data_IF_454228963306
#
_entry.id   IF_454228963306
#
_cell.length_a   1.000
_cell.length_b   1.000
_cell.length_c   1.000
_cell.angle_alpha   90.00
_cell.angle_beta   90.00
_cell.angle_gamma   90.00
#
_symmetry.space_group_name_H-M   'P 1'
#
loop_
_entity.id
_entity.type
_entity.pdbx_description
1 polymer ?
#
# COMPACT_ATOMS: atom_id res chain seq x y z
N UNK A 1 0.99 -15.01 -2.88
CA UNK A 1 1.88 -14.28 -2.19
C UNK A 1 1.60 -13.09 -1.27
N UNK A 2 1.02 -13.92 0.48
CA UNK A 2 0.51 -12.61 1.70
C UNK A 2 2.01 -12.15 2.30
N UNK A 3 1.84 -10.90 2.13
CA UNK A 3 2.68 -9.99 2.54
C UNK A 3 2.19 -10.07 4.19
N UNK A 4 3.17 -10.09 5.23
CA UNK A 4 2.26 -10.14 6.58
C UNK A 4 3.02 -9.15 7.23
N UNK A 5 4.10 -8.30 7.13
CA UNK A 5 4.80 -7.50 7.90
C UNK A 5 5.56 -6.54 6.75
N UNK A 6 5.84 -5.28 7.18
CA UNK A 6 7.32 -4.62 6.63
C UNK A 6 8.15 -4.75 8.04
N UNK A 7 9.49 -4.31 7.82
CA UNK A 7 10.33 -4.23 8.72
C UNK A 7 10.50 -2.82 9.13
N UNK A 8 9.55 -1.75 8.49
CA UNK A 8 10.02 -0.63 9.24
C UNK A 8 8.80 0.52 10.06
N UNK A 9 9.66 0.05 11.30
CA UNK A 9 8.63 1.03 12.00
C UNK A 9 7.88 2.29 11.76
N UNK A 10 6.63 2.79 11.78
CA UNK A 10 6.39 3.83 11.90
C UNK A 10 6.95 4.96 12.88
N UNK A 11 7.50 5.98 12.79
CA UNK A 11 7.67 6.81 14.31
C UNK A 11 6.51 7.92 14.63
N UNK A 12 5.22 8.03 13.71
CA UNK A 12 4.13 8.27 14.01
C UNK A 12 2.92 7.61 14.36
N UNK A 13 2.30 7.48 14.93
CA UNK A 13 0.81 6.69 14.95
C UNK A 13 -0.38 6.99 14.27
N UNK A 14 -0.06 6.02 13.01
CA UNK A 14 -1.49 5.78 11.86
C UNK A 14 -2.35 6.04 12.08
N UNK A 15 -2.94 7.10 12.68
CA UNK A 15 -4.56 7.21 13.23
C UNK A 15 -5.70 7.20 11.53
N UNK A 16 -5.02 7.57 10.48
CA UNK A 16 -5.82 7.21 9.56
C UNK A 16 -6.15 5.72 8.82
N UNK A 17 -4.76 5.45 9.02
CA UNK A 17 -4.64 4.30 8.02
C UNK A 17 -5.71 3.29 9.36
N UNK A 18 -5.48 3.28 10.83
CA UNK A 18 -6.48 2.83 11.49
C UNK A 18 -7.80 3.34 11.57
N UNK A 19 -8.49 4.32 11.23
CA UNK A 19 -9.57 5.18 10.95
C UNK A 19 -9.87 4.32 9.80
N UNK A 20 -9.68 4.35 8.57
CA UNK A 20 -9.97 3.56 6.88
C UNK A 20 -10.14 1.84 7.52
N UNK A 21 -9.33 1.34 8.46
CA UNK A 21 -9.22 0.21 8.51
C UNK A 21 -10.76 -0.33 9.49
N UNK A 22 -10.87 1.15 10.43
CA UNK A 22 -12.24 1.07 10.92
C UNK A 22 -13.51 1.27 10.43
N UNK A 23 -13.70 2.04 9.74
CA UNK A 23 -14.39 2.15 8.48
C UNK A 23 -14.72 1.61 7.73
N UNK A 24 -14.35 0.82 6.91
CA UNK A 24 -14.21 -0.52 6.27
C UNK A 24 -14.74 -1.47 6.85
N UNK A 25 -14.37 -1.93 8.20
CA UNK A 25 -15.11 -3.42 8.88
C UNK A 25 -16.28 -2.93 9.81
N UNK A 26 -16.81 -1.59 9.81
CA UNK A 26 -17.88 -1.18 10.09
C UNK A 26 -19.09 -1.15 8.82
N UNK A 27 -18.14 -0.85 7.43
CA UNK A 27 -19.06 -0.70 6.83
C UNK A 27 -19.79 -2.24 6.14
N UNK A 28 -19.02 -3.04 6.09
CA UNK A 28 -18.90 -4.16 5.50
C UNK A 28 -20.02 -4.86 7.20
N UNK A 29 -19.60 -4.78 8.50
CA UNK A 29 -20.36 -5.32 9.04
C UNK A 29 -21.85 -4.79 9.50
N UNK A 30 -21.88 -3.72 8.77
CA UNK A 30 -23.63 -3.05 8.81
C UNK A 30 -24.37 -3.72 7.42
N UNK A 31 -23.74 -4.11 6.60
CA UNK A 31 -24.81 -4.95 5.41
C UNK A 31 -24.69 -5.82 5.25
N UNK A 32 -23.34 -6.98 5.63
CA UNK A 32 -23.00 -8.15 5.35
C UNK A 32 -23.83 -9.42 6.18
N UNK A 33 -23.95 -9.55 7.19
CA UNK A 33 -24.87 -10.14 8.10
C UNK A 33 -26.52 -10.03 7.51
N UNK A 34 -26.64 -8.82 7.27
CA UNK A 34 -28.25 -8.16 7.43
C UNK A 34 -28.77 -9.10 5.89
N UNK A 35 -27.56 -8.77 4.54
CA UNK A 35 -28.14 -9.04 3.25
C UNK A 35 -27.35 -10.24 2.76
N UNK A 36 -26.51 -10.59 3.07
CA UNK A 36 -25.93 -11.88 2.57
C UNK A 36 -26.23 -13.05 2.38
N UNK A 37 -27.42 -13.41 2.82
CA UNK A 37 -28.18 -14.43 3.08
C UNK A 37 -29.08 -14.64 1.69
N UNK A 38 -28.91 -13.49 0.77
CA UNK A 38 -29.78 -13.57 -0.86
C UNK A 38 -28.87 -13.08 -1.90
N UNK A 39 -27.97 -13.69 -2.28
CA UNK A 39 -27.64 -13.17 -3.58
C UNK A 39 -27.87 -11.62 -4.33
N UNK A 40 -29.34 -12.03 -4.38
CA UNK A 40 -29.98 -11.00 -5.48
C UNK A 40 -30.58 -9.54 -4.19
N UNK A 41 -30.55 -9.80 -3.25
CA UNK A 41 -30.42 -8.29 -2.68
C UNK A 41 -28.74 -8.08 -1.92
N UNK A 42 -27.71 -8.82 -1.97
CA UNK A 42 -26.49 -8.30 -1.94
C UNK A 42 -26.32 -7.52 -3.46
N UNK A 43 -26.58 -8.21 -4.74
CA UNK A 43 -26.56 -7.52 -5.94
C UNK A 43 -27.34 -6.18 -6.25
N UNK A 44 -28.61 -6.17 -5.40
CA UNK A 44 -29.33 -5.06 -5.67
C UNK A 44 -28.50 -3.68 -4.57
N UNK A 45 -27.95 -4.39 -3.66
CA UNK A 45 -26.72 -3.52 -2.81
C UNK A 45 -25.67 -3.46 -3.62
N UNK A 46 -25.25 -3.75 -4.43
CA UNK A 46 -23.49 -3.44 -4.94
C UNK A 46 -24.36 -2.83 -6.39
N UNK A 47 -25.09 -2.67 -6.71
CA UNK A 47 -25.73 -1.65 -7.91
C UNK A 47 -26.03 -0.16 -7.30
N UNK A 48 -26.22 -0.48 -5.87
CA UNK A 48 -26.64 1.14 -5.50
C UNK A 48 -25.19 1.71 -5.31
N UNK A 49 -24.53 0.85 -4.57
CA UNK A 49 -23.16 1.61 -4.10
C UNK A 49 -22.13 1.58 -4.23
N UNK A 50 -21.91 0.52 -5.16
CA UNK A 50 -20.98 -0.20 -5.80
C UNK A 50 -20.33 0.61 -7.51
N UNK A 51 -19.46 0.98 -7.84
CA UNK A 51 -19.18 1.76 -8.76
C UNK A 51 -19.60 0.64 -10.51
N UNK A 52 -20.60 1.20 -11.14
CA UNK A 52 -21.14 0.50 -12.47
C UNK A 52 -20.49 1.43 -13.09
N UNK A 53 -19.39 1.65 -14.02
CA UNK A 53 -18.74 2.18 -15.54
C UNK A 53 -20.30 2.69 -16.13
N UNK A 54 -21.11 2.16 -16.21
CA UNK A 54 -22.12 2.26 -17.61
C UNK A 54 -22.98 3.76 -16.67
N UNK A 55 -23.33 3.45 -15.25
CA UNK A 55 -24.25 4.48 -14.93
C UNK A 55 -23.52 5.52 -14.39
N UNK A 56 -21.89 5.68 -13.71
CA UNK A 56 -21.29 6.89 -13.60
C UNK A 56 -20.91 8.00 -15.28
N UNK A 57 -20.89 6.94 -16.54
CA UNK A 57 -20.65 7.62 -17.68
C UNK A 57 -22.38 8.17 -17.88
N UNK A 58 -23.41 7.67 -17.50
CA UNK A 58 -24.55 8.03 -18.22
C UNK A 58 -24.96 9.61 -17.60
N UNK A 59 -24.05 9.94 -16.43
CA UNK A 59 -24.37 10.62 -15.05
C UNK A 59 -24.97 10.88 -14.50
N UNK A 60 -25.15 9.39 -13.97
CA UNK A 60 -25.54 8.83 -12.85
C UNK A 60 -25.42 8.43 -11.79
N UNK A 61 -25.35 8.07 -10.42
CA UNK A 61 -24.77 7.66 -9.65
C UNK A 61 -22.79 8.08 -8.86
N UNK A 62 -22.47 9.13 -9.40
CA UNK A 62 -21.24 9.81 -9.35
C UNK A 62 -20.70 9.57 -7.51
N UNK A 63 -21.67 9.46 -6.67
CA UNK A 63 -21.31 9.05 -5.28
C UNK A 63 -20.78 7.79 -5.66
N UNK A 64 -21.02 7.02 -6.21
CA UNK A 64 -20.29 5.13 -5.98
C UNK A 64 -18.62 5.31 -6.71
N UNK A 65 -18.11 6.75 -6.97
CA UNK A 65 -16.69 6.91 -7.13
C UNK A 65 -15.99 6.70 -5.96
N UNK A 66 -16.70 7.23 -4.68
CA UNK A 66 -16.20 7.47 -3.25
C UNK A 66 -16.67 5.94 -2.79
N UNK A 67 -18.52 5.91 -2.30
CA UNK A 67 -18.61 4.78 -2.01
C UNK A 67 -17.91 3.42 -2.29
N UNK A 68 -17.75 2.98 -3.39
CA UNK A 68 -17.23 1.22 -4.03
C UNK A 68 -16.14 1.19 -3.37
N UNK A 69 -15.10 2.54 -2.41
CA UNK A 69 -14.00 2.47 -1.78
C UNK A 69 -13.88 1.61 -0.52
N UNK A 70 -15.36 1.57 0.26
CA UNK A 70 -15.77 1.02 1.37
C UNK A 70 -16.55 -0.26 1.46
N UNK A 71 -16.76 -1.34 0.12
CA UNK A 71 -17.17 -2.16 0.04
C UNK A 71 -16.59 -3.49 -0.20
N UNK A 72 -17.14 -4.32 0.21
CA UNK A 72 -16.02 -5.87 0.07
C UNK A 72 -17.06 -6.85 -0.34
N UNK A 73 -16.76 -7.69 -0.87
CA UNK A 73 -17.81 -9.17 -1.55
C UNK A 73 -17.46 -10.41 -0.65
N UNK A 74 -16.96 -10.07 0.40
CA UNK A 74 -16.82 -11.44 2.06
C UNK A 74 -15.49 -10.68 2.19
N UNK A 75 -15.66 -11.75 3.33
CA UNK A 75 -14.53 -11.26 4.41
C UNK A 75 -13.16 -11.84 4.12
N UNK A 76 -12.68 -12.97 3.34
CA UNK A 76 -11.52 -12.58 2.63
C UNK A 76 -10.89 -11.65 1.76
N UNK A 77 -12.01 -10.97 1.19
CA UNK A 77 -11.73 -9.65 -0.01
C UNK A 77 -11.09 -8.63 1.75
N UNK A 78 -11.90 -8.28 2.37
CA UNK A 78 -11.73 -7.54 3.55
C UNK A 78 -10.56 -7.80 4.41
N UNK A 79 -10.64 -8.33 4.76
CA UNK A 79 -8.99 -8.97 5.13
C UNK A 79 -8.08 -8.93 4.70
N UNK A 80 -8.11 -8.98 3.02
CA UNK A 80 -7.15 -9.11 2.32
C UNK A 80 -6.97 -7.80 2.38
N UNK A 81 -7.60 -6.37 1.71
CA UNK A 81 -7.57 -5.21 1.74
C UNK A 81 -6.84 -4.85 3.30
N UNK A 82 -7.59 -4.80 4.21
CA UNK A 82 -6.63 -4.45 5.64
C UNK A 82 -6.07 -4.81 6.01
N UNK A 83 -5.17 -6.25 5.83
CA UNK A 83 -3.76 -6.35 5.09
C UNK A 83 -2.76 -5.83 4.71
N UNK A 84 -3.04 -5.49 3.49
CA UNK A 84 -2.27 -4.71 2.66
C UNK A 84 -2.34 -2.87 2.86
N UNK A 85 -3.67 -2.59 3.67
CA UNK A 85 -3.75 -1.29 4.26
C UNK A 85 -2.84 -1.00 4.87
N UNK A 86 -2.99 -2.02 6.02
CA UNK A 86 -1.63 -1.85 7.30
C UNK A 86 -0.25 -2.28 7.10
N UNK A 87 -0.27 -2.92 6.67
CA UNK A 87 1.44 -2.93 6.03
C UNK A 87 2.07 -1.82 5.33
N UNK A 88 1.30 -1.36 4.46
CA UNK A 88 1.95 -0.53 3.71
C UNK A 88 1.45 1.35 3.90
N UNK A 89 0.54 1.48 4.35
CA UNK A 89 -0.71 2.58 4.79
C UNK A 89 -0.02 3.12 5.62
N UNK A 90 1.03 2.82 6.61
CA UNK A 90 1.83 3.59 7.89
C UNK A 90 2.58 4.43 7.65
N UNK A 91 3.65 3.54 7.00
CA UNK A 91 4.76 4.74 6.11
C UNK A 91 4.70 6.17 5.49
N UNK A 92 3.59 5.28 4.97
CA UNK A 92 2.86 6.32 4.03
C UNK A 92 2.12 7.85 4.74
N UNK A 93 1.37 7.33 5.55
CA UNK A 93 0.80 8.75 6.40
C UNK A 93 2.02 8.93 7.56
N UNK A 94 2.82 8.33 7.32
CA UNK A 94 4.32 9.15 8.06
C UNK A 94 4.67 10.30 7.75
N UNK A 95 5.57 9.47 5.90
CA UNK A 95 6.17 10.36 4.97
C UNK A 95 5.03 11.62 4.73
N UNK A 96 3.72 11.16 4.57
CA UNK A 96 2.64 12.88 4.11
C UNK A 96 1.93 13.28 5.39
N UNK A 97 1.96 12.77 6.21
CA UNK A 97 1.15 13.38 7.36
C UNK A 97 -0.17 12.42 7.22
N UNK A 98 -1.16 12.91 8.28
CA UNK A 98 -2.59 12.24 8.12
C UNK A 98 -3.17 12.53 6.93
N UNK A 99 -3.72 14.20 7.28
CA UNK A 99 -4.32 14.72 6.22
C UNK A 99 -4.00 13.94 4.45
N UNK A 100 -2.94 14.42 4.24
CA UNK A 100 -1.94 14.61 3.20
C UNK A 100 -2.14 12.93 2.57
N UNK A 101 -2.19 11.94 3.70
CA UNK A 101 -2.22 10.48 3.88
C UNK A 101 -3.64 10.31 3.03
N UNK A 102 -4.67 10.85 4.41
CA UNK A 102 -6.24 10.45 3.33
C UNK A 102 -6.77 11.25 2.53
N UNK A 103 -6.18 12.69 1.74
CA UNK A 103 -6.29 12.97 0.51
C UNK A 103 -5.78 11.88 -0.60
N UNK A 104 -4.19 11.44 -0.80
CA UNK A 104 -3.99 10.50 -1.25
C UNK A 104 -4.54 9.20 -1.46
N UNK A 105 -4.94 8.98 -0.42
CA UNK A 105 -5.71 7.18 -0.86
C UNK A 105 -6.97 7.82 -1.40
N UNK A 106 -7.76 9.16 -0.79
CA UNK A 106 -9.02 8.93 -1.55
C UNK A 106 -8.99 9.62 -3.27
N UNK A 107 -8.20 10.24 -4.02
CA UNK A 107 -7.96 10.31 -4.91
C UNK A 107 -6.93 8.90 -5.74
N UNK A 108 -6.15 8.31 -5.21
CA UNK A 108 -5.90 6.81 -5.54
C UNK A 108 -7.17 6.07 -5.92
N UNK A 109 -7.77 6.26 -4.77
CA UNK A 109 -9.12 5.58 -5.67
C UNK A 109 -10.32 5.92 -6.55
N UNK A 110 -10.13 7.69 -6.31
CA UNK A 110 -10.36 7.83 -8.11
C UNK A 110 -9.65 7.39 -9.35
N UNK A 111 -8.16 7.22 -8.79
CA UNK A 111 -7.67 6.89 -10.36
C UNK A 111 -7.82 5.60 -10.63
N UNK A 112 -8.16 4.96 -9.65
CA UNK A 112 -8.76 3.77 -9.22
C UNK A 112 -9.98 3.27 -10.63
N UNK A 113 -11.07 3.94 -9.93
CA UNK A 113 -12.30 3.84 -10.96
C UNK A 113 -12.04 4.81 -11.76
N UNK A 114 -11.07 5.39 -12.51
CA UNK A 114 -10.82 5.99 -13.63
C UNK A 114 -10.32 4.45 -14.43
N UNK A 115 -9.10 3.98 -13.62
CA UNK A 115 -8.61 3.23 -14.46
C UNK A 115 -9.78 1.94 -14.93
N UNK A 116 -10.99 1.64 -14.19
CA UNK A 116 -11.92 0.36 -14.64
C UNK A 116 -12.64 1.11 -15.12
N UNK A 117 -13.40 2.55 -15.60
CA UNK A 117 -13.88 3.19 -16.55
C UNK A 117 -13.59 2.96 -17.92
N UNK A 118 -12.37 3.28 -17.85
CA UNK A 118 -11.54 3.06 -18.89
C UNK A 118 -11.38 2.11 -19.72
N UNK A 119 -11.42 1.35 -19.24
CA UNK A 119 -11.44 -0.36 -19.75
C UNK A 119 -12.21 -0.95 -20.23
N UNK A 120 -13.43 -0.39 -19.35
CA UNK A 120 -14.78 -0.69 -20.37
C UNK A 120 -15.77 0.18 -19.74
N UNK A 121 -16.06 1.25 -20.67
CA UNK A 121 -17.42 2.15 -19.90
C UNK A 121 -18.78 1.54 -19.98
N UNK A 122 -18.87 1.22 -20.74
CA UNK A 122 -20.27 0.28 -20.74
C UNK A 122 -20.74 -0.63 -19.70
N UNK A 123 -19.85 -0.95 -19.19
CA UNK A 123 -19.74 -2.62 -18.15
C UNK A 123 -20.95 -2.03 -17.08
N UNK A 124 -21.77 -2.81 -17.18
CA UNK A 124 -23.00 -2.98 -16.18
C UNK A 124 -22.42 -3.88 -14.74
N UNK A 125 -21.41 -4.09 -14.53
CA UNK A 125 -20.77 -5.36 -13.29
C UNK A 125 -20.26 -4.02 -12.49
N UNK A 126 -21.02 -4.02 -11.38
CA UNK A 126 -20.48 -4.01 -10.19
C UNK A 126 -19.24 -3.71 -9.68
N UNK A 127 -18.50 -3.14 -9.53
CA UNK A 127 -16.91 -2.79 -8.70
C UNK A 127 -17.06 -2.19 -7.49
N UNK A 128 -16.60 -3.56 -6.62
CA UNK A 128 -16.62 -3.13 -5.02
C UNK A 128 -14.80 -3.02 -4.27
N UNK A 129 -14.98 -2.16 -3.54
CA UNK A 129 -13.18 -2.64 -3.05
C UNK A 129 -12.03 -1.65 -2.64
N UNK A 130 -11.82 -1.80 -1.27
CA UNK A 130 -10.49 -0.73 -1.04
C UNK A 130 -9.71 -0.86 -1.87
N UNK A 131 -9.23 -1.90 -2.19
CA UNK A 131 -8.39 -2.53 -3.46
C UNK A 131 -7.42 -1.20 -4.29
N UNK A 132 -8.18 -0.93 -4.88
CA UNK A 132 -8.57 -0.11 -6.02
C UNK A 132 -7.11 1.31 -5.24
N UNK A 133 -7.47 1.75 -3.80
CA UNK A 133 -6.96 2.97 -3.16
C UNK A 133 -5.59 2.48 -2.77
N UNK A 134 -5.68 1.26 -2.52
CA UNK A 134 -4.28 0.49 -1.37
C UNK A 134 -3.49 0.17 -3.19
N UNK A 135 -4.61 0.15 -4.05
CA UNK A 135 -3.00 -0.27 -4.95
C UNK A 135 -2.07 0.82 -5.21
N UNK A 136 -3.04 2.32 -5.23
CA UNK A 136 -2.10 3.62 -5.05
C UNK A 136 -1.34 3.80 -3.73
N UNK A 137 -1.67 3.49 -2.92
CA UNK A 137 -1.01 3.63 -1.56
C UNK A 137 0.34 2.45 -1.90
N UNK A 138 0.64 1.28 -2.45
CA UNK A 138 1.47 0.30 -2.93
C UNK A 138 2.48 1.41 -4.11
N UNK A 139 1.79 1.87 -5.10
CA UNK A 139 1.89 2.54 -5.82
C UNK A 139 3.11 3.46 -5.27
N UNK A 140 2.44 4.37 -4.66
CA UNK A 140 2.87 5.71 -3.75
C UNK A 140 4.45 4.85 -3.06
N UNK A 141 4.16 3.62 -2.38
CA UNK A 141 5.05 3.17 -1.41
C UNK A 141 6.51 2.34 -1.75
N UNK A 142 5.96 2.06 -3.78
CA UNK A 142 6.75 1.42 -4.19
C UNK A 142 7.65 2.97 -4.87
N UNK A 143 7.42 3.73 -5.23
CA UNK A 143 8.10 5.06 -5.41
C UNK A 143 9.13 5.30 -4.27
N UNK A 144 8.71 5.58 -2.74
CA UNK A 144 9.28 5.86 -2.01
C UNK A 144 10.13 5.04 -1.52
N UNK A 145 9.93 3.85 -1.38
CA UNK A 145 11.01 2.73 -0.66
C UNK A 145 10.93 1.63 -1.67
N UNK A 146 11.39 1.80 -2.53
CA UNK A 146 11.63 0.92 -3.28
C UNK A 146 12.86 -0.36 -3.00
N UNK A 147 13.49 -0.29 -2.34
CA UNK A 147 14.29 -1.63 -1.72
C UNK A 147 13.94 -1.71 -0.11
N UNK A 148 12.36 -1.38 0.83
CA UNK A 148 11.95 -1.52 1.61
C UNK A 148 11.86 -3.20 1.73
N UNK A 149 12.00 -3.96 2.83
CA UNK A 149 11.94 -5.32 3.07
C UNK A 149 10.32 -5.98 3.47
N UNK A 150 10.18 -6.63 2.81
CA UNK A 150 8.80 -7.04 3.20
C UNK A 150 8.48 -8.52 3.30
N UNK A 151 8.21 -8.81 4.51
CA UNK A 151 7.58 -10.68 4.76
C UNK A 151 6.90 -10.66 3.94
N UNK A 152 6.91 -11.84 3.06
CA UNK A 152 5.90 -12.29 2.62
C UNK A 152 5.88 -14.28 2.92
N UNK A 153 5.13 -14.20 3.15
CA UNK A 153 4.04 -15.71 3.40
C UNK A 153 3.73 -16.65 1.73
N UNK A 154 4.59 -17.89 2.19
CA UNK A 154 4.42 -18.34 1.01
C UNK A 154 3.62 -19.53 1.47
N UNK A 155 2.86 -20.25 1.44
CA UNK A 155 1.57 -20.93 1.50
C UNK A 155 2.13 -22.31 0.17
N UNK A 156 2.41 -23.33 0.45
CA UNK A 156 2.65 -24.17 -0.63
C UNK A 156 2.47 -25.53 0.37
N UNK A 157 0.88 -25.72 -0.14
CA UNK A 157 0.15 -27.42 0.52
C UNK A 157 0.95 -27.97 1.42
N UNK A 158 1.85 -27.83 2.00
CA UNK A 158 2.98 -28.76 2.95
C UNK A 158 4.29 -27.86 3.41
N UNK A 159 4.22 -26.65 2.77
CA UNK A 159 5.68 -25.51 3.24
C UNK A 159 4.95 -24.39 3.50
N UNK A 160 4.79 -24.09 4.57
CA UNK A 160 4.95 -22.83 5.22
C UNK A 160 6.26 -22.16 5.04
N UNK A 161 7.11 -20.96 4.30
CA UNK A 161 7.72 -20.15 4.41
C UNK A 161 7.44 -18.74 4.40
N UNK A 162 8.73 -18.54 4.83
CA UNK A 162 8.50 -16.82 4.88
C UNK A 162 9.67 -16.29 3.93
N UNK A 163 9.40 -15.64 3.14
CA UNK A 163 10.55 -15.19 2.82
C UNK A 163 10.80 -13.35 2.56
N UNK A 164 11.71 -12.71 2.82
CA UNK A 164 12.12 -11.43 2.73
C UNK A 164 12.40 -11.19 1.03
N UNK A 165 11.41 -10.30 0.46
CA UNK A 165 11.71 -9.82 -0.52
C UNK A 165 11.72 -8.26 -0.86
N UNK A 166 12.74 -7.25 -1.71
CA UNK A 166 12.58 -6.13 -1.48
C UNK A 166 11.06 -5.69 -2.26
N UNK A 167 10.99 -4.55 -2.09
CA UNK A 167 9.50 -3.79 -2.38
C UNK A 167 9.13 -3.65 -4.07
N UNK A 168 10.58 -3.17 -4.54
CA UNK A 168 10.35 -2.93 -6.33
C UNK A 168 9.91 -4.64 -6.50
N UNK A 169 10.31 -5.58 -6.42
CA UNK A 169 10.44 -7.26 -6.94
C UNK A 169 9.01 -7.41 -6.32
N UNK A 170 8.59 -7.38 -5.67
CA UNK A 170 7.24 -7.72 -5.21
C UNK A 170 6.15 -6.81 -5.68
N UNK A 171 6.16 -5.29 -5.67
CA UNK A 171 4.87 -4.68 -5.67
C UNK A 171 5.43 -4.79 -7.45
N UNK A 172 6.42 -4.50 -8.17
CA UNK A 172 6.53 -4.78 -9.16
C UNK A 172 6.04 -5.91 -10.26
N UNK A 173 6.14 -6.91 -9.70
CA UNK A 173 5.51 -8.34 -9.87
C UNK A 173 3.92 -8.56 -9.94
N UNK A 174 3.48 -7.89 -8.65
CA UNK A 174 2.13 -7.66 -8.40
C UNK A 174 1.49 -6.98 -9.67
N UNK A 175 1.79 -5.41 -9.68
CA UNK A 175 1.03 -4.60 -10.99
C UNK A 175 1.48 -5.26 -12.47
N UNK A 176 2.68 -5.94 -12.69
CA UNK A 176 2.63 -6.54 -13.93
C UNK A 176 1.44 -7.82 -13.83
N UNK A 177 1.24 -8.44 -13.19
CA UNK A 177 0.46 -9.21 -13.26
C UNK A 177 -0.85 -8.84 -13.24
N UNK A 178 -1.35 -7.78 -12.49
CA UNK A 178 -2.39 -7.00 -12.59
C UNK A 178 -2.43 -6.77 -14.57
N UNK A 179 -1.76 -6.09 -15.08
CA UNK A 179 -1.66 -5.95 -16.70
C UNK A 179 -2.05 -7.02 -17.06
N UNK A 180 -1.49 -8.36 -16.90
CA UNK A 180 -1.40 -9.25 -17.96
C UNK A 180 -3.19 -10.42 -17.11
N UNK A 181 -3.36 -9.60 -16.17
CA UNK A 181 -4.95 -10.48 -16.02
C UNK A 181 -5.87 -9.44 -16.72
N UNK A 182 -5.75 -8.19 -16.31
CA UNK A 182 -6.52 -7.36 -17.42
C UNK A 182 -6.47 -7.41 -19.19
N UNK A 183 -5.65 -7.89 -19.30
CA UNK A 183 -5.59 -8.32 -21.13
C UNK A 183 -5.61 -9.64 -21.12
N UNK A 184 -5.63 -10.84 -20.48
CA UNK A 184 -6.20 -11.87 -20.21
C UNK A 184 -7.50 -12.17 -20.30
N UNK A 185 -8.15 -11.43 -19.39
CA UNK A 185 -9.52 -12.17 -18.84
C UNK A 185 -10.39 -11.18 -20.00
N UNK A 186 -11.62 -11.98 -20.36
CA UNK A 186 -13.00 -11.23 -20.63
C UNK A 186 -13.74 -10.81 -19.27
N UNK A 187 -14.57 -10.21 -19.36
CA UNK A 187 -14.88 -9.02 -19.00
C UNK A 187 -16.43 -10.37 -18.12
N UNK A 188 -16.48 -11.14 -18.64
CA UNK A 188 -17.46 -12.52 -18.02
C UNK A 188 -16.80 -13.03 -16.75
N UNK A 189 -15.69 -13.38 -16.89
CA UNK A 189 -14.89 -14.55 -16.06
C UNK A 189 -14.44 -14.24 -14.69
N UNK A 190 -13.84 -12.54 -14.41
CA UNK A 190 -13.29 -12.83 -13.13
C UNK A 190 -13.82 -11.20 -12.16
N UNK A 191 -14.12 -12.10 -10.91
CA UNK A 191 -14.38 -11.14 -10.08
C UNK A 191 -13.36 -10.65 -9.19
N UNK A 192 -12.61 -10.29 -9.95
CA UNK A 192 -11.13 -9.24 -9.46
C UNK A 192 -11.04 -7.90 -10.59
N UNK A 193 -11.21 -6.45 -9.98
CA UNK A 193 -11.11 -5.26 -11.16
C UNK A 193 -9.53 -5.55 -10.96
N UNK A 194 -9.24 -5.60 -11.88
CA UNK A 194 -7.65 -5.85 -12.21
C UNK A 194 -7.23 -4.56 -12.93
N UNK A 195 -7.99 -3.93 -13.44
CA UNK A 195 -8.07 -2.35 -14.04
C UNK A 195 -7.64 -1.34 -13.49
N UNK A 196 -9.11 -1.68 -12.75
CA UNK A 196 -8.92 -0.32 -11.07
C UNK A 196 -7.56 -0.43 -10.28
N UNK A 197 -6.78 -2.00 -9.93
CA UNK A 197 -6.19 -2.11 -9.24
C UNK A 197 -4.56 -1.05 -10.10
N UNK A 198 -5.08 -1.39 -11.16
CA UNK A 198 -3.93 -0.83 -12.19
C UNK A 198 -3.53 0.38 -12.61
N UNK A 199 -4.90 1.02 -12.50
CA UNK A 199 -4.99 2.32 -12.65
C UNK A 199 -4.83 3.16 -11.23
N UNK A 200 -5.65 2.48 -10.10
CA UNK A 200 -5.11 3.20 -8.55
C UNK A 200 -3.55 3.03 -8.02
N UNK A 201 -2.51 1.54 -8.56
CA UNK A 201 -0.68 2.05 -8.61
C UNK A 201 -0.50 3.01 -9.43
N UNK A 202 -0.80 3.28 -11.12
CA UNK A 202 -0.48 4.13 -11.11
C UNK A 202 -0.31 5.68 -10.62
N UNK A 203 -1.75 5.89 -10.49
CA UNK A 203 -1.91 6.89 -9.76
C UNK A 203 -1.57 7.48 -8.72
N UNK A 204 -1.21 6.09 -7.81
CA UNK A 204 0.13 6.23 -6.62
C UNK A 204 0.88 6.59 -6.85
N UNK A 205 1.58 6.66 -8.06
CA UNK A 205 2.73 6.55 -8.14
C UNK A 205 2.75 8.04 -8.42
N UNK A 206 1.77 8.66 -9.66
CA UNK A 206 1.84 9.75 -10.09
C UNK A 206 1.80 10.84 -9.18
N UNK A 207 0.67 10.80 -8.06
CA UNK A 207 0.07 11.62 -6.92
C UNK A 207 1.32 11.72 -6.21
N UNK A 208 2.08 10.64 -5.70
CA UNK A 208 3.46 10.42 -4.77
C UNK A 208 4.86 11.34 -5.76
N UNK A 209 4.59 11.64 -6.93
CA UNK A 209 5.71 12.06 -7.54
C UNK A 209 6.20 13.17 -7.12
N UNK A 210 5.88 14.54 -7.20
CA UNK A 210 5.79 15.56 -6.60
C UNK A 210 6.47 15.65 -5.50
N UNK A 211 6.21 14.81 -3.88
CA UNK A 211 6.51 14.52 -2.60
C UNK A 211 7.71 13.86 -2.97
N UNK A 212 8.14 12.41 -3.94
CA UNK A 212 9.41 12.48 -4.06
C UNK A 212 10.30 13.19 -4.91
N UNK A 213 10.15 13.99 -5.53
CA UNK A 213 10.76 15.00 -6.00
C UNK A 213 11.18 16.49 -4.79
N UNK A 214 10.20 17.09 -4.23
CA UNK A 214 10.82 17.90 -3.33
C UNK A 214 12.11 17.06 -2.05
N UNK A 215 11.48 15.74 -1.83
CA UNK A 215 12.67 15.48 -1.09
C UNK A 215 14.05 15.01 -1.69
N UNK A 216 14.03 15.27 -2.72
CA UNK A 216 15.91 14.83 -3.58
C UNK A 216 15.62 14.11 -4.55
N UNK A 217 14.59 13.47 -4.92
CA UNK A 217 14.31 12.22 -5.90
C UNK A 217 15.35 10.82 -5.83
N UNK A 218 16.24 10.96 -6.45
CA UNK A 218 17.41 9.91 -6.69
C UNK A 218 18.51 10.06 -5.37
N UNK A 219 18.60 11.25 -4.76
CA UNK A 219 19.17 11.58 -3.81
C UNK A 219 18.30 11.16 -2.65
N UNK A 220 17.57 11.25 -2.21
CA UNK A 220 16.74 10.96 -1.06
C UNK A 220 16.64 9.17 -0.95
N UNK A 221 16.60 8.85 -2.37
CA UNK A 221 17.06 6.92 -2.42
C UNK A 221 18.63 6.82 -2.13
N UNK A 222 19.62 7.38 -2.42
CA UNK A 222 21.13 7.04 -2.34
C UNK A 222 21.31 7.42 -0.84
N UNK A 223 20.69 8.40 0.18
CA UNK A 223 20.11 8.81 1.47
C UNK A 223 20.05 7.76 2.19
N UNK A 224 18.62 7.34 1.69
CA UNK A 224 18.05 5.95 2.41
C UNK A 224 18.04 4.60 2.44
N UNK A 225 19.42 4.21 0.84
CA UNK A 225 19.22 2.97 0.97
C UNK A 225 17.69 2.77 -0.25
N UNK A 226 16.89 3.77 -0.60
CA UNK A 226 15.72 2.97 -0.66
C UNK A 226 14.70 2.48 0.30
N UNK A 227 15.09 2.95 1.02
CA UNK A 227 14.29 2.43 2.55
C UNK A 227 13.59 3.33 3.34
N UNK A 228 12.73 3.73 4.00
CA UNK A 228 12.18 4.85 4.94
C UNK A 228 13.10 4.97 5.49
N UNK A 229 13.11 6.24 6.01
CA UNK A 229 14.44 7.07 7.21
C UNK A 229 13.41 6.32 8.65
N UNK A 230 14.23 5.83 9.15
CA UNK A 230 14.01 4.64 10.28
C UNK A 230 15.53 4.71 11.02
N UNK A 231 15.21 4.43 12.42
CA UNK A 231 16.58 4.16 13.23
C UNK A 231 17.07 3.15 13.06
N UNK A 232 18.10 2.27 12.61
CA UNK A 232 18.72 0.75 12.26
C UNK A 232 18.42 0.21 13.32
N UNK A 233 17.67 -0.61 12.70
CA UNK A 233 17.13 -1.95 13.83
C UNK A 233 18.29 -2.73 13.55
N UNK A 234 18.88 -3.37 14.53
CA UNK A 234 19.76 -4.32 14.58
C UNK A 234 19.77 -5.30 14.29
N UNK A 235 19.04 -6.48 13.16
CA UNK A 235 18.64 -8.31 13.32
C UNK A 235 19.86 -8.97 14.23
N UNK A 236 19.45 -9.47 15.57
CA UNK A 236 20.17 -10.24 16.38
C UNK A 236 19.45 -11.75 15.76
N UNK A 237 19.81 -12.35 15.00
CA UNK A 237 19.72 -14.06 14.58
C UNK A 237 20.34 -14.90 15.90
N UNK A 238 19.53 -15.06 17.10
CA UNK A 238 20.15 -16.09 18.32
C UNK A 238 19.98 -16.81 17.58
N UNK A 239 21.22 -17.70 17.46
CA UNK A 239 21.04 -19.18 16.85
C UNK A 239 21.38 -19.86 18.30
N UNK A 240 19.32 -20.62 18.15
CA UNK A 240 19.27 -21.28 19.28
C UNK A 240 18.24 -21.93 19.44
N UNK A 241 16.94 -21.31 18.82
CA UNK A 241 15.49 -21.73 18.72
C UNK A 241 14.91 -22.39 17.21
N UNK A 242 14.29 -23.66 17.96
CA UNK A 242 13.34 -24.09 16.40
C UNK A 242 12.91 -23.47 15.53
N UNK A 243 12.46 -22.21 15.85
CA UNK A 243 12.13 -21.42 14.88
C UNK A 243 12.62 -19.87 14.48
N UNK A 244 12.63 -19.23 13.44
CA UNK A 244 13.64 -18.19 13.25
C UNK A 244 12.73 -17.24 12.92
N UNK A 245 12.46 -16.85 14.19
CA UNK A 245 12.05 -15.79 14.14
C UNK A 245 12.69 -14.66 14.63
N UNK A 246 13.03 -13.39 13.85
CA UNK A 246 13.96 -12.31 13.72
C UNK A 246 13.48 -11.70 15.07
N UNK A 247 14.43 -11.66 16.79
CA UNK A 247 13.59 -11.04 17.26
C UNK A 247 14.09 -9.01 16.76
N UNK A 248 13.23 -8.73 16.85
CA UNK A 248 13.80 -7.15 16.40
C UNK A 248 14.02 -6.10 17.91
N UNK A 249 15.51 -5.27 18.44
CA UNK A 249 15.51 -5.31 19.07
C UNK A 249 16.24 -3.54 18.94
N UNK A 250 15.42 -2.60 19.21
CA UNK A 250 16.04 -1.17 18.20
C UNK A 250 17.06 -0.90 19.64
N UNK A 251 18.07 -0.13 18.90
CA UNK A 251 19.30 0.50 19.06
C UNK A 251 18.89 2.06 19.18
N UNK A 252 19.39 2.36 20.26
CA UNK A 252 18.91 3.96 20.29
C UNK A 252 20.26 4.59 19.74
N UNK A 253 19.98 5.69 19.24
CA UNK A 253 21.19 6.51 18.10
C UNK A 253 22.08 7.16 19.09
N UNK A 254 23.57 7.05 18.89
CA UNK A 254 24.69 7.95 19.60
C UNK A 254 24.03 9.27 19.51
N UNK A 255 23.53 9.62 20.98
CA UNK A 255 23.10 11.20 20.95
C UNK A 255 24.67 12.24 20.29
N UNK A 256 23.57 12.87 19.70
CA UNK A 256 24.75 13.87 18.62
C UNK A 256 24.38 14.61 17.48
N UNK A 257 22.97 13.92 16.99
CA UNK A 257 22.46 13.99 15.66
C UNK A 257 20.87 14.65 15.44
N UNK A 258 20.75 15.27 16.74
CA UNK A 258 19.55 16.17 17.35
C UNK A 258 19.47 16.90 15.84
N UNK A 259 18.63 16.65 14.65
CA UNK A 259 18.39 17.92 13.98
C UNK A 259 16.41 17.47 13.84
N UNK A 260 15.60 17.65 14.39
CA UNK A 260 13.98 17.57 13.94
C UNK A 260 13.86 17.46 12.33
N UNK A 261 13.40 15.85 12.06
CA UNK A 261 12.75 15.90 10.48
C UNK A 261 12.24 16.97 9.92
N UNK A 262 11.28 18.17 10.49
CA UNK A 262 11.03 19.59 10.36
C UNK A 262 11.67 20.28 9.38
N UNK A 263 13.04 20.11 9.94
CA UNK A 263 13.89 21.48 9.91
C UNK A 263 14.83 20.95 8.42
N UNK A 264 14.43 19.74 7.84
CA UNK A 264 15.41 19.71 6.00
C UNK A 264 14.92 20.67 5.20
N UNK A 265 14.25 21.57 5.73
CA UNK A 265 13.64 22.61 4.57
C UNK A 265 14.68 24.10 4.20
N UNK A 266 16.08 23.58 5.04
CA UNK A 266 17.09 24.60 4.42
C UNK A 266 18.29 23.35 4.23
N UNK A 267 18.34 22.84 2.98
CA UNK A 267 19.58 22.11 2.81
C UNK A 267 20.64 23.26 2.26
N UNK A 268 21.68 22.85 3.52
CA UNK A 268 22.91 23.63 3.44
C UNK A 268 24.05 23.72 1.83
N UNK A 269 23.76 24.98 1.54
CA UNK A 269 24.45 24.45 -0.59
C UNK A 269 25.75 24.09 0.10
N UNK A 270 26.46 23.37 -0.51
CA UNK A 270 27.45 21.98 -0.98
C UNK A 270 28.81 22.74 -0.11
N UNK A 271 28.89 21.98 0.91
CA UNK A 271 30.29 21.87 1.23
C UNK A 271 30.63 20.54 2.38
N UNK A 272 32.00 20.31 2.36
CA UNK A 272 32.40 18.84 3.30
C UNK A 272 31.41 17.63 2.91
N UNK A 273 32.57 16.74 2.04
CA UNK A 273 32.79 15.32 2.57
C UNK A 273 33.25 15.04 3.61
N UNK A 274 32.77 14.46 4.58
CA UNK A 274 33.46 13.85 5.68
C UNK A 274 33.05 12.18 5.53
N UNK A 275 34.04 11.31 5.06
CA UNK A 275 33.23 9.79 4.79
C UNK A 275 33.50 9.36 6.59
N UNK A 276 32.53 8.77 7.19
CA UNK A 276 32.61 8.11 7.97
C UNK A 276 33.22 6.66 7.83
N UNK A 277 33.78 6.13 8.31
CA UNK A 277 34.62 4.64 8.28
C UNK A 277 34.10 3.85 8.61
N UNK A 278 33.57 2.75 7.17
CA UNK A 278 32.70 1.48 7.21
C UNK A 278 33.45 0.65 7.99
N UNK A 279 32.34 -0.16 8.84
CA UNK A 279 32.50 -1.49 9.64
C UNK A 279 33.67 -2.02 9.44
N UNK A 280 34.60 -2.35 8.88
CA UNK A 280 35.32 -3.30 8.05
C UNK A 280 37.25 -2.43 7.81
N UNK A 281 37.65 -1.44 8.65
CA UNK A 281 38.70 -1.23 8.24
C UNK A 281 39.53 -1.33 9.84
N UNK A 282 40.19 -2.42 9.96
CA UNK A 282 40.48 -3.04 11.08
C UNK A 282 41.74 -3.89 11.06
N UNK A 283 43.22 -3.78 10.80
CA UNK A 283 44.20 -4.66 11.84
C UNK A 283 44.67 -5.54 10.33
N UNK A 284 45.42 -5.51 9.42
CA UNK A 284 47.32 -5.53 9.75
C UNK A 284 47.90 -4.64 8.71
#
# INVERSE_FOLDING_TARGET
>A
MFPIRDHNPSERMPFVTWGLIAINTVVFLSYFPAISGSDAELEAFYRTWGLVPRDVMSGGNAQTLITSMFLHGGWMHLIGNMLFLWIFGDNLEDLMGHVGFALFYLASGLGAAGGQILSDPASTLPMVGASGAIAGVMGGYLLMFPRARIDVLVILLVFIRIFTIPAWLMLGLWFGIQLASGLSMNAVGGGVAYWAHAGGFAAGVVLAWPIWMRRGGRHYWSEFDGKPPHDEVEYRIERGRRFRVPVVRRVRRPQGLDRPLADLGRVPKAGARRGAPGPWSGRR
#
